data_IF_289842345652
#
_entry.id   IF_289842345652
#
_cell.length_a   1.000
_cell.length_b   1.000
_cell.length_c   1.000
_cell.angle_alpha   90.00
_cell.angle_beta   90.00
_cell.angle_gamma   90.00
#
_symmetry.space_group_name_H-M   'P 1'
#
loop_
_entity.id
_entity.type
_entity.pdbx_description
1 polymer ?
#
# COMPACT_ATOMS: atom_id res chain seq x y z
N UNK A 1 13.29 -1.96 -16.57
CA UNK A 1 11.95 -1.56 -16.11
C UNK A 1 11.38 -2.60 -14.60
N UNK A 2 11.93 -3.93 -14.62
CA UNK A 2 11.65 -4.88 -13.53
C UNK A 2 12.47 -4.38 -12.54
N UNK A 3 13.81 -3.97 -12.72
CA UNK A 3 14.49 -3.29 -11.06
C UNK A 3 13.60 -2.26 -10.86
N UNK A 4 12.90 -0.99 -11.56
CA UNK A 4 12.34 -0.34 -11.12
C UNK A 4 11.00 -0.78 -10.46
N UNK A 5 10.19 -1.43 -10.91
CA UNK A 5 9.29 -2.49 -10.50
C UNK A 5 9.42 -2.91 -8.96
N UNK A 6 10.71 -3.24 -9.05
CA UNK A 6 11.12 -3.96 -7.69
C UNK A 6 11.28 -2.83 -6.65
N UNK A 7 11.93 -1.62 -7.10
CA UNK A 7 11.95 -0.75 -6.42
C UNK A 7 10.95 0.19 -5.47
N UNK A 8 9.27 0.15 -6.62
CA UNK A 8 7.97 0.26 -6.20
C UNK A 8 7.68 -0.17 -5.30
N UNK A 9 7.83 -1.37 -5.61
CA UNK A 9 7.15 -1.88 -4.21
C UNK A 9 7.84 -2.22 -3.06
N UNK A 10 9.10 -2.14 -2.64
CA UNK A 10 9.80 -1.77 -1.34
C UNK A 10 9.44 -0.54 -0.82
N UNK A 11 8.30 0.50 -1.52
CA UNK A 11 8.12 1.87 -0.84
C UNK A 11 7.14 1.77 -0.01
N UNK A 12 6.19 0.19 0.00
CA UNK A 12 5.43 0.06 0.81
C UNK A 12 5.63 -0.63 1.64
N UNK A 13 7.18 -1.91 1.99
CA UNK A 13 7.10 -2.58 3.01
C UNK A 13 8.41 -2.18 3.54
N UNK A 14 8.51 -1.14 3.45
CA UNK A 14 10.63 -0.82 3.88
C UNK A 14 9.77 -1.09 5.26
N UNK A 15 9.24 -0.81 6.18
CA UNK A 15 9.24 -0.72 7.37
C UNK A 15 9.30 -2.17 7.64
N UNK A 16 8.71 -2.60 7.13
CA UNK A 16 8.52 -4.02 7.04
C UNK A 16 9.38 -4.98 6.81
N UNK A 17 10.31 -4.37 5.96
CA UNK A 17 11.55 -5.49 5.88
C UNK A 17 12.45 -5.57 6.71
N UNK A 18 12.47 -5.36 7.59
CA UNK A 18 13.37 -5.24 8.93
C UNK A 18 12.71 -6.45 9.58
N UNK A 19 11.71 -6.88 9.67
CA UNK A 19 11.13 -7.83 10.28
C UNK A 19 10.82 -8.72 9.62
N UNK A 20 11.09 -8.53 8.76
CA UNK A 20 10.62 -10.15 7.71
C UNK A 20 11.79 -10.98 7.72
N UNK A 21 13.04 -10.71 7.89
CA UNK A 21 14.07 -11.40 8.30
C UNK A 21 13.88 -13.06 9.38
N UNK A 22 13.40 -12.39 10.08
CA UNK A 22 13.52 -12.57 11.58
C UNK A 22 12.28 -13.96 11.28
N UNK A 23 11.06 -13.66 10.56
CA UNK A 23 10.23 -14.68 11.11
C UNK A 23 9.41 -14.80 9.91
N UNK A 24 10.34 -15.26 9.19
CA UNK A 24 10.02 -16.27 8.39
C UNK A 24 8.77 -17.11 8.69
N UNK A 25 8.07 -17.17 9.55
CA UNK A 25 7.61 -17.90 9.61
C UNK A 25 5.98 -17.20 9.87
N UNK A 26 5.84 -17.91 9.48
CA UNK A 26 4.47 -18.00 8.71
C UNK A 26 3.41 -16.64 9.92
N UNK A 27 3.36 -17.04 10.18
CA UNK A 27 2.47 -16.97 10.83
C UNK A 27 2.72 -15.28 10.85
N UNK A 28 3.58 -14.71 10.78
CA UNK A 28 3.22 -13.28 10.44
C UNK A 28 1.98 -12.74 10.25
N UNK A 29 2.07 -12.53 9.46
CA UNK A 29 0.72 -12.17 9.28
C UNK A 29 0.17 -11.55 9.74
N UNK A 30 -0.29 -11.80 10.54
CA UNK A 30 -1.00 -11.24 11.01
C UNK A 30 -0.94 -9.77 10.87
N UNK A 31 -0.75 -9.06 11.84
CA UNK A 31 -0.95 -7.31 12.03
C UNK A 31 -0.16 -7.14 11.18
N UNK A 32 1.32 -7.80 11.15
CA UNK A 32 1.95 -7.20 10.36
C UNK A 32 2.14 -7.04 8.51
N UNK A 33 1.26 -7.75 8.21
CA UNK A 33 0.69 -8.03 6.92
C UNK A 33 -0.48 -6.67 6.59
N UNK A 34 -0.90 -6.15 7.52
CA UNK A 34 -1.78 -5.15 7.98
C UNK A 34 -0.95 -3.75 7.74
N UNK A 35 -0.22 -3.75 8.05
CA UNK A 35 1.10 -2.43 8.59
C UNK A 35 1.04 -1.75 7.10
N UNK A 36 0.58 -0.41 7.28
CA UNK A 36 1.44 0.05 5.98
C UNK A 36 2.04 1.21 6.34
N UNK A 37 3.59 1.47 6.23
CA UNK A 37 4.49 2.46 6.33
C UNK A 37 4.75 3.45 5.39
N UNK A 38 4.54 4.19 4.74
CA UNK A 38 5.01 4.92 3.57
C UNK A 38 5.71 5.93 3.52
N UNK A 39 7.21 5.84 2.82
CA UNK A 39 8.02 6.68 2.52
C UNK A 39 7.57 7.59 1.35
N UNK A 40 7.09 8.32 1.80
CA UNK A 40 6.89 9.39 1.35
C UNK A 40 7.35 10.47 0.53
N UNK A 41 8.66 10.18 0.39
CA UNK A 41 9.66 10.77 -0.30
C UNK A 41 9.91 9.88 -1.42
N UNK A 42 10.02 8.64 -1.15
CA UNK A 42 10.03 7.45 -2.32
C UNK A 42 9.20 7.81 -3.08
N UNK A 43 8.11 7.87 -2.67
CA UNK A 43 6.61 7.53 -3.55
C UNK A 43 6.44 8.96 -3.96
N UNK A 44 7.04 10.09 -3.71
CA UNK A 44 6.71 10.84 -4.49
C UNK A 44 7.59 11.20 -5.53
N UNK A 45 9.05 10.60 -4.98
CA UNK A 45 10.15 10.54 -6.05
C UNK A 45 9.22 9.60 -7.71
N UNK A 46 8.70 8.22 -7.32
CA UNK A 46 8.51 7.25 -7.84
C UNK A 46 7.34 7.64 -8.96
N UNK A 47 6.52 8.38 -8.39
CA UNK A 47 5.00 8.70 -9.13
C UNK A 47 5.23 10.42 -9.57
N UNK A 48 6.46 11.18 -9.48
CA UNK A 48 6.69 12.42 -9.66
C UNK A 48 5.66 13.29 -9.41
N UNK A 49 5.56 13.19 -8.10
CA UNK A 49 4.14 14.13 -7.52
C UNK A 49 4.56 15.74 -7.23
N UNK A 50 3.42 16.60 -7.61
CA UNK A 50 3.69 18.00 -7.20
C UNK A 50 3.61 18.38 -6.39
N UNK A 51 4.50 19.32 -5.59
CA UNK A 51 3.96 19.67 -4.05
C UNK A 51 2.87 19.59 -4.11
N UNK A 52 1.59 20.00 -4.63
CA UNK A 52 0.19 19.91 -4.53
C UNK A 52 -0.70 18.47 -4.33
N UNK A 53 0.49 17.69 -5.02
CA UNK A 53 -0.34 16.31 -4.74
C UNK A 53 0.26 15.44 -3.31
N UNK A 54 1.05 16.30 -2.75
CA UNK A 54 1.85 15.54 -1.59
C UNK A 54 1.07 14.97 -0.47
N UNK A 55 0.02 16.12 -0.33
CA UNK A 55 -0.45 16.49 1.65
C UNK A 55 -2.06 15.61 0.83
N UNK A 56 -2.50 15.70 -0.17
CA UNK A 56 -3.60 14.57 -0.62
C UNK A 56 -3.05 13.30 -0.44
N UNK A 57 -2.17 12.93 -1.02
CA UNK A 57 -1.91 11.62 -0.78
C UNK A 57 -1.36 11.14 0.35
N UNK A 58 -1.06 11.78 1.45
CA UNK A 58 -0.70 11.34 2.74
C UNK A 58 -1.79 11.05 3.26
N UNK A 59 -3.23 11.84 3.17
CA UNK A 59 -4.47 11.93 3.40
C UNK A 59 -5.04 10.95 3.21
N UNK A 60 -4.86 10.49 1.89
CA UNK A 60 -4.85 9.04 1.31
C UNK A 60 -4.65 7.81 1.97
N UNK A 61 -3.34 7.68 2.05
CA UNK A 61 -2.76 6.61 2.61
C UNK A 61 -3.20 6.45 4.16
N UNK A 62 -3.28 7.79 5.02
CA UNK A 62 -3.22 7.55 6.49
C UNK A 62 -4.57 7.07 6.37
N UNK A 63 -5.86 7.04 5.72
CA UNK A 63 -7.03 6.73 5.59
C UNK A 63 -6.91 5.16 5.28
N UNK A 64 -5.93 4.36 4.45
CA UNK A 64 -5.63 2.88 3.86
C UNK A 64 -5.46 2.33 5.07
N UNK A 65 -4.05 3.01 5.70
CA UNK A 65 -3.75 2.40 6.27
C UNK A 65 -3.96 2.19 7.66
N UNK A 66 -4.99 2.90 8.53
CA UNK A 66 -6.09 2.99 9.57
C UNK A 66 -6.96 1.67 9.22
N UNK A 67 -7.74 1.69 8.06
CA UNK A 67 -8.38 0.51 7.87
C UNK A 67 -7.95 -0.46 7.65
N UNK A 68 -6.74 -0.67 7.00
CA UNK A 68 -5.59 -1.69 6.76
C UNK A 68 -5.99 -2.29 8.48
N UNK A 69 -5.34 -1.62 9.21
CA UNK A 69 -5.28 -2.26 10.59
C UNK A 69 -7.14 -2.40 11.41
N UNK A 70 -7.66 -2.19 11.01
CA UNK A 70 -9.17 -2.65 11.21
C UNK A 70 -9.75 -3.56 10.48
N UNK A 71 -8.46 -4.16 9.33
CA UNK A 71 -8.81 -5.49 8.33
C UNK A 71 -8.46 -6.35 9.54
N UNK A 72 -6.96 -6.12 9.93
CA UNK A 72 -6.39 -7.11 10.49
C UNK A 72 -7.53 -7.73 11.71
N UNK A 73 -8.35 -7.43 12.59
CA UNK A 73 -8.74 -7.79 13.41
C UNK A 73 -10.22 -8.45 13.19
N UNK A 74 -10.21 -8.40 11.86
CA UNK A 74 -11.91 -9.19 11.15
C UNK A 74 -11.54 -10.26 11.09
N UNK A 75 -12.50 -11.27 10.64
CA UNK A 75 -12.51 -12.64 10.58
C UNK A 75 -11.90 -12.43 9.64
N UNK A 76 -11.85 -13.86 8.93
CA UNK A 76 -11.26 -14.08 7.56
C UNK A 76 -12.43 -13.63 6.16
N UNK A 77 -13.44 -14.45 6.95
CA UNK A 77 -14.85 -14.16 5.29
C UNK A 77 -14.80 -12.46 5.58
N UNK A 78 -15.44 -11.36 6.47
CA UNK A 78 -15.02 -10.46 6.12
C UNK A 78 -14.12 -9.72 6.05
N UNK A 79 -12.97 -10.07 5.99
CA UNK A 79 -12.02 -9.26 5.98
C UNK A 79 -11.64 -9.08 4.06
N UNK A 80 -11.77 -10.40 3.57
CA UNK A 80 -11.72 -10.07 2.53
C UNK A 80 -12.43 -9.25 1.71
N UNK A 81 -13.84 -8.98 2.03
CA UNK A 81 -14.62 -7.92 1.21
C UNK A 81 -14.65 -6.94 1.73
N UNK A 82 -14.24 -6.80 2.88
CA UNK A 82 -13.41 -5.43 3.54
C UNK A 82 -12.44 -4.63 2.95
N UNK A 83 -11.52 -5.54 2.85
CA UNK A 83 -10.33 -4.84 1.92
C UNK A 83 -10.43 -4.69 0.58
N UNK A 84 -11.51 -5.55 -0.06
CA UNK A 84 -11.37 -4.79 -0.95
C UNK A 84 -12.25 -3.84 -1.23
N UNK A 85 -12.91 -3.51 -0.90
CA UNK A 85 -13.87 -2.09 -0.63
C UNK A 85 -12.69 -0.93 -0.24
N UNK A 86 -11.24 -1.13 0.85
CA UNK A 86 -10.87 -0.59 1.31
C UNK A 86 -9.93 0.00 -0.05
N UNK A 87 -9.73 -0.82 -1.18
CA UNK A 87 -8.87 -0.58 -2.09
C UNK A 87 -9.54 0.08 -3.00
N UNK A 88 -10.79 -0.19 -3.02
CA UNK A 88 -11.62 0.41 -3.86
C UNK A 88 -11.87 2.17 -3.76
N UNK A 89 -11.99 2.04 -2.70
CA UNK A 89 -12.33 3.68 -2.19
C UNK A 89 -10.78 4.62 -2.32
N UNK A 90 -9.61 3.54 -1.52
CA UNK A 90 -8.27 4.28 -2.17
C UNK A 90 -7.79 4.83 -3.15
N UNK A 91 -8.53 3.69 -4.16
CA UNK A 91 -8.14 3.73 -6.15
C UNK A 91 -9.02 5.14 -6.50
N UNK A 92 -10.21 5.59 -5.59
CA UNK A 92 -11.19 5.94 -6.22
C UNK A 92 -10.50 7.81 -5.38
N UNK A 93 -9.83 7.72 -4.38
CA UNK A 93 -9.58 8.69 -3.98
C UNK A 93 -8.30 9.81 -4.92
N UNK A 94 -7.25 8.09 -4.83
CA UNK A 94 -6.25 8.23 -5.69
C UNK A 94 -6.26 9.02 -6.95
N UNK A 95 -7.60 8.53 -7.85
CA UNK A 95 -7.55 9.37 -9.03
C UNK A 95 -8.21 10.46 -9.13
N UNK A 96 -8.67 11.44 -8.49
CA UNK A 96 -8.96 12.55 -8.25
C UNK A 96 -7.58 13.68 -7.88
N UNK A 97 -6.53 13.19 -7.41
CA UNK A 97 -5.38 13.33 -7.30
C UNK A 97 -4.10 13.16 -8.22
N UNK A 98 -4.11 11.97 -8.80
CA UNK A 98 -2.94 11.75 -9.68
C UNK A 98 -3.55 12.00 -11.54
N UNK A 99 -2.40 12.48 -11.93
CA UNK A 99 -3.01 12.51 -13.33
C UNK A 99 -3.09 10.85 -13.88
N UNK A 100 -3.28 10.54 -15.62
CA UNK A 100 -3.35 9.30 -15.82
C UNK A 100 -2.22 8.49 -15.72
N UNK A 101 -0.70 8.79 -15.87
CA UNK A 101 0.63 8.17 -15.80
C UNK A 101 0.68 7.69 -14.37
N UNK A 102 0.61 8.96 -13.64
CA UNK A 102 0.92 8.91 -12.15
C UNK A 102 -0.41 7.75 -11.33
N UNK A 103 -1.25 7.41 -11.94
CA UNK A 103 -2.60 6.62 -11.57
C UNK A 103 -2.27 4.98 -11.71
N UNK A 104 -1.84 5.10 -13.32
CA UNK A 104 -1.70 3.26 -13.30
C UNK A 104 -0.17 3.04 -12.81
N UNK A 105 0.76 3.94 -12.44
CA UNK A 105 1.78 3.29 -11.64
C UNK A 105 1.47 3.06 -10.41
N UNK A 106 0.54 4.11 -9.70
CA UNK A 106 0.48 4.00 -8.49
C UNK A 106 -0.75 2.31 -8.20
N UNK A 107 -1.57 2.00 -9.40
CA UNK A 107 -2.20 0.43 -9.21
C UNK A 107 -1.30 -0.50 -9.31
N UNK A 108 -0.12 -0.57 -10.12
CA UNK A 108 0.89 -1.26 -10.36
C UNK A 108 1.64 -1.22 -9.05
N UNK A 109 1.96 -0.40 -8.11
CA UNK A 109 2.81 -0.75 -7.29
C UNK A 109 1.73 -1.36 -6.10
N UNK A 110 0.59 -0.80 -5.78
CA UNK A 110 -0.04 -1.33 -4.86
C UNK A 110 -0.60 -2.90 -5.02
N UNK A 111 -1.06 -3.15 -6.10
CA UNK A 111 -1.44 -4.32 -6.57
C UNK A 111 -0.45 -5.09 -5.96
N UNK A 112 1.11 -5.12 -6.66
CA UNK A 112 2.39 -5.44 -6.18
C UNK A 112 2.14 -5.90 -4.50
N UNK A 113 2.53 -4.88 -3.87
CA UNK A 113 2.39 -4.84 -2.61
C UNK A 113 1.10 -5.33 -2.13
N UNK A 114 -0.02 -5.51 -2.34
CA UNK A 114 -0.96 -6.70 -1.76
C UNK A 114 -0.64 -7.69 -1.94
N UNK A 115 -0.09 -7.99 -3.12
CA UNK A 115 0.42 -9.62 -3.36
C UNK A 115 1.05 -10.39 -2.80
N UNK A 116 2.21 -9.35 -2.67
CA UNK A 116 3.62 -9.58 -1.90
C UNK A 116 2.84 -9.93 -0.29
N UNK A 117 1.90 -9.15 -0.14
CA UNK A 117 1.58 -9.21 1.59
C UNK A 117 0.62 -10.37 1.44
N UNK A 118 0.41 -11.42 0.70
CA UNK A 118 -0.72 -11.84 0.75
C UNK A 118 -2.08 -11.72 0.95
N UNK A 119 -2.32 -10.37 0.36
CA UNK A 119 -3.79 -10.04 0.56
C UNK A 119 -4.67 -9.87 -0.49
N UNK A 120 -3.67 -10.14 -1.58
CA UNK A 120 -4.84 -10.33 -2.86
C UNK A 120 -4.69 -11.67 -3.91
#
# INVERSE_FOLDING_TARGET
>A
MKKFFIMAVMLFTVAFGANAETNNDTNVTSVEAYTFNINYRSLARCLDLSIDQVEPMKEIHNTFSKSMLIAANMDKESQRKFIDNVITYDLRQVRYVLNEKQYRKYVTILNATMRNRGLA
#
